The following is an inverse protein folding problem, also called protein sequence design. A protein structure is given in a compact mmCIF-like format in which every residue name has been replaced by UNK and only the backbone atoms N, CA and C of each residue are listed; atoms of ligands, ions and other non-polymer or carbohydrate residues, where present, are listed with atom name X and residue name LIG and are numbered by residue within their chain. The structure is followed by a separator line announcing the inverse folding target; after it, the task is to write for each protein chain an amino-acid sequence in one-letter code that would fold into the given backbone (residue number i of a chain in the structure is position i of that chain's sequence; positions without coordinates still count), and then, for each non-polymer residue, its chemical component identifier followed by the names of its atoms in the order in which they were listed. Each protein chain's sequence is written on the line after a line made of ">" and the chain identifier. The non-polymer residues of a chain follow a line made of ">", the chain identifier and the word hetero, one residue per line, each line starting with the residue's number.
data_IF_286568926345
#
_entry.id   IF_286568926345
#
_cell.length_a   1.000
_cell.length_b   1.000
_cell.length_c   1.000
_cell.angle_alpha   90.00
_cell.angle_beta   90.00
_cell.angle_gamma   90.00
#
_symmetry.space_group_name_H-M   'P 1'
#
loop_
_entity.id
_entity.type
_entity.pdbx_description
1 polymer ?
#
# COMPACT_ATOMS: atom_id res chain seq x y z
N UNK A 1 46.36 -38.35 -4.12
CA UNK A 1 46.27 -38.55 -3.11
C UNK A 1 46.22 -37.08 -1.72
N UNK A 2 45.09 -36.61 -1.65
CA UNK A 2 43.72 -37.10 -0.87
C UNK A 2 43.47 -36.48 0.27
N UNK A 3 42.52 -35.87 0.77
CA UNK A 3 42.30 -34.48 1.78
C UNK A 3 41.42 -35.73 2.96
N UNK A 4 41.84 -36.12 4.04
CA UNK A 4 41.15 -36.06 4.76
C UNK A 4 41.07 -35.53 5.59
N UNK A 5 39.55 -34.09 5.60
CA UNK A 5 39.41 -33.80 6.87
C UNK A 5 38.00 -33.17 6.34
N UNK A 6 37.10 -34.01 6.30
CA UNK A 6 35.79 -34.02 6.52
C UNK A 6 34.42 -34.77 7.13
N UNK A 7 34.84 -35.51 8.31
CA UNK A 7 34.19 -36.34 8.30
C UNK A 7 33.30 -36.40 10.16
N UNK A 8 33.07 -35.03 10.92
CA UNK A 8 32.80 -34.81 12.44
C UNK A 8 31.88 -34.47 12.37
N UNK A 9 30.60 -33.56 11.48
CA UNK A 9 29.57 -32.94 11.64
C UNK A 9 28.21 -33.27 11.15
N UNK A 10 28.10 -34.91 11.17
CA UNK A 10 27.13 -35.08 9.81
C UNK A 10 26.26 -36.06 10.96
N UNK A 11 26.65 -35.61 12.18
CA UNK A 11 24.96 -36.78 13.33
C UNK A 11 24.29 -35.65 14.13
N UNK A 12 24.21 -34.23 14.05
CA UNK A 12 23.31 -33.95 14.17
C UNK A 12 22.10 -32.93 13.93
N UNK A 13 22.21 -33.37 12.71
CA UNK A 13 21.05 -32.68 11.56
C UNK A 13 19.88 -34.04 11.20
N UNK A 14 20.05 -34.86 11.81
CA UNK A 14 19.41 -35.93 11.51
C UNK A 14 17.92 -36.55 12.49
N UNK A 15 18.09 -35.51 14.05
CA UNK A 15 17.02 -35.72 15.03
C UNK A 15 15.85 -35.24 15.63
N UNK A 16 15.87 -34.11 14.11
CA UNK A 16 15.12 -33.13 14.08
C UNK A 16 14.09 -33.42 13.06
N UNK A 17 13.84 -34.31 12.09
CA UNK A 17 13.40 -34.60 11.50
C UNK A 17 12.07 -35.63 11.65
N UNK A 18 12.31 -36.81 12.79
CA UNK A 18 11.18 -37.52 13.22
C UNK A 18 10.20 -37.18 14.37
N UNK A 19 9.81 -36.60 14.52
CA UNK A 19 8.78 -35.95 15.66
C UNK A 19 7.17 -35.09 14.91
N UNK A 20 7.04 -35.34 13.42
CA UNK A 20 6.22 -34.91 13.25
C UNK A 20 5.49 -36.11 12.37
N UNK A 21 4.96 -36.73 12.32
CA UNK A 21 3.90 -37.98 11.79
C UNK A 21 3.51 -38.53 12.96
N UNK A 22 1.99 -38.39 12.88
CA UNK A 22 1.43 -38.85 13.89
C UNK A 22 -0.21 -38.55 13.80
N UNK A 23 -0.66 -39.27 12.82
CA UNK A 23 -2.37 -39.80 12.45
C UNK A 23 -3.35 -38.99 13.01
N UNK A 24 -4.05 -38.30 11.45
CA UNK A 24 -5.09 -38.00 11.28
C UNK A 24 -6.28 -38.89 11.74
N UNK A 25 -7.01 -39.07 12.53
CA UNK A 25 -8.44 -39.68 12.95
C UNK A 25 -9.73 -39.00 12.88
N UNK A 26 -11.07 -39.34 12.22
CA UNK A 26 -12.07 -38.44 11.33
C UNK A 26 -12.95 -38.38 12.79
N UNK A 27 -13.30 -36.99 12.36
CA UNK A 27 -14.28 -36.28 13.10
C UNK A 27 -15.83 -36.82 12.59
N UNK A 28 -16.75 -37.14 13.96
CA UNK A 28 -17.95 -36.97 13.79
C UNK A 28 -18.76 -36.24 14.61
N UNK A 29 -19.70 -35.64 14.57
CA UNK A 29 -20.36 -34.54 15.24
C UNK A 29 -21.30 -35.40 15.72
N UNK A 30 -21.59 -34.94 17.16
CA UNK A 30 -22.58 -34.98 18.19
C UNK A 30 -22.86 -34.02 18.98
N UNK A 31 -24.38 -33.65 19.22
CA UNK A 31 -24.56 -32.57 19.56
C UNK A 31 -24.67 -32.81 21.30
N UNK A 32 -24.00 -32.16 22.06
CA UNK A 32 -25.35 -31.19 23.40
C UNK A 32 -24.52 -30.34 23.73
N UNK A 33 -25.97 -29.64 24.25
CA UNK A 33 -26.74 -28.53 25.09
C UNK A 33 -25.90 -29.24 26.59
N UNK A 34 -25.59 -27.54 27.04
CA UNK A 34 -26.20 -27.41 28.21
C UNK A 34 -24.68 -26.71 28.88
N UNK A 35 -25.09 -25.41 29.92
CA UNK A 35 -24.34 -25.11 31.36
C UNK A 35 -23.20 -24.36 31.12
N UNK A 36 -23.07 -22.52 31.11
CA UNK A 36 -22.01 -21.68 31.58
C UNK A 36 -23.09 -21.17 32.63
N UNK A 37 -22.41 -20.99 33.84
CA UNK A 37 -22.81 -20.51 34.91
C UNK A 37 -22.65 -18.74 34.95
N UNK A 38 -23.03 -17.96 36.08
CA UNK A 38 -22.67 -16.34 35.06
C UNK A 38 -21.52 -15.74 36.07
N UNK A 39 -21.35 -14.47 35.52
CA UNK A 39 -20.19 -14.09 35.45
C UNK A 39 -19.76 -13.06 36.64
N UNK A 40 -19.12 -13.08 37.94
CA UNK A 40 -19.00 -12.37 39.39
C UNK A 40 -18.78 -10.81 38.80
N UNK A 41 -19.10 -10.02 38.87
CA UNK A 41 -19.23 -8.01 39.10
C UNK A 41 -18.15 -7.57 38.71
N UNK A 42 -17.23 -6.69 38.61
CA UNK A 42 -15.87 -6.09 38.54
C UNK A 42 -16.16 -4.63 39.62
N UNK A 43 -15.40 -4.32 40.19
CA UNK A 43 -15.05 -2.92 41.18
C UNK A 43 -14.82 -1.80 40.35
N UNK A 44 -15.31 -0.75 40.70
CA UNK A 44 -14.87 0.89 40.08
C UNK A 44 -13.69 0.82 39.93
N UNK A 45 -13.11 1.53 38.89
CA UNK A 45 -12.07 2.64 39.11
C UNK A 45 -11.69 3.93 39.46
N UNK A 46 -10.97 3.67 40.48
CA UNK A 46 -11.17 5.57 40.76
C UNK A 46 -10.22 6.40 39.63
N UNK A 47 -10.42 7.37 39.92
CA UNK A 47 -10.10 8.25 39.34
C UNK A 47 -8.32 9.09 39.31
N UNK A 48 -7.31 9.31 38.58
CA UNK A 48 -6.01 10.03 38.59
C UNK A 48 -6.06 10.61 37.92
N UNK A 49 -6.41 12.28 38.23
CA UNK A 49 -5.58 13.47 37.78
C UNK A 49 -4.20 13.97 37.73
N UNK A 50 -4.30 13.89 36.20
CA UNK A 50 -2.73 14.58 35.70
C UNK A 50 -2.48 15.85 35.40
N UNK A 51 -0.94 16.70 35.38
CA UNK A 51 -1.02 17.96 35.87
C UNK A 51 -1.21 18.64 34.54
N UNK A 52 -1.81 20.09 34.45
CA UNK A 52 -1.93 21.07 33.24
C UNK A 52 -0.75 21.49 32.92
N UNK A 53 0.12 21.66 32.04
CA UNK A 53 1.06 22.69 31.29
C UNK A 53 0.40 23.66 30.71
N UNK A 54 0.94 24.57 30.50
CA UNK A 54 0.87 25.98 30.23
C UNK A 54 0.35 26.41 28.60
N UNK A 55 -0.33 26.95 28.74
CA UNK A 55 -0.48 27.64 26.94
C UNK A 55 0.60 28.95 27.02
N UNK A 56 1.16 28.89 25.99
CA UNK A 56 0.74 30.25 24.89
C UNK A 56 1.99 30.34 23.30
N UNK A 57 1.12 31.01 22.57
CA UNK A 57 1.46 31.02 21.23
C UNK A 57 1.76 30.13 19.98
N UNK A 58 1.18 31.10 19.24
CA UNK A 58 0.71 30.08 17.88
C UNK A 58 1.71 29.55 16.41
N UNK A 59 1.57 28.34 16.16
CA UNK A 59 2.40 28.37 14.86
C UNK A 59 1.85 26.65 14.20
N UNK A 60 1.80 26.69 12.68
CA UNK A 60 1.14 26.41 11.74
C UNK A 60 1.82 25.07 11.52
N UNK A 61 0.69 24.81 10.72
CA UNK A 61 0.27 22.94 10.25
C UNK A 61 2.04 22.40 9.80
N UNK A 62 2.10 20.92 10.01
CA UNK A 62 2.59 19.79 9.88
C UNK A 62 3.86 19.61 9.28
N UNK A 63 4.58 18.78 9.81
CA UNK A 63 6.74 18.43 9.54
C UNK A 63 6.07 18.23 8.11
N UNK A 64 5.31 17.26 7.45
CA UNK A 64 5.51 16.31 6.21
C UNK A 64 5.75 17.33 4.83
N UNK A 65 4.87 18.43 4.86
CA UNK A 65 4.93 18.81 3.65
C UNK A 65 6.15 19.56 3.73
N UNK A 66 6.95 19.64 4.59
CA UNK A 66 8.05 20.31 4.75
C UNK A 66 9.32 19.75 3.84
N UNK A 67 9.16 18.57 4.06
CA UNK A 67 10.23 17.25 3.91
C UNK A 67 10.35 17.43 2.28
N UNK A 68 9.75 17.90 1.23
CA UNK A 68 10.35 18.09 0.11
C UNK A 68 10.18 19.50 -0.67
N UNK A 69 9.64 20.67 -0.13
CA UNK A 69 9.49 21.96 -0.24
C UNK A 69 8.79 21.98 -1.72
N UNK A 70 7.89 20.95 -1.62
CA UNK A 70 7.08 20.25 -3.01
C UNK A 70 6.05 20.35 -2.97
N UNK A 71 4.66 20.84 -3.10
CA UNK A 71 3.36 20.57 -3.02
C UNK A 71 3.00 19.19 -4.19
N UNK A 72 3.49 17.93 -3.31
CA UNK A 72 3.03 16.75 -4.17
C UNK A 72 1.78 16.07 -3.70
N UNK A 73 0.87 16.19 -4.92
CA UNK A 73 -0.19 15.22 -4.73
C UNK A 73 -0.11 13.77 -5.46
N UNK A 74 -0.57 12.63 -4.70
CA UNK A 74 -0.51 11.44 -5.22
C UNK A 74 1.11 10.51 -5.30
N UNK A 75 1.76 11.19 -4.27
CA UNK A 75 3.22 10.84 -4.32
C UNK A 75 3.59 9.30 -4.09
N UNK A 76 4.39 8.69 -5.43
CA UNK A 76 5.11 8.12 -4.17
C UNK A 76 6.73 7.61 -4.54
N UNK A 77 7.26 7.70 -3.82
CA UNK A 77 8.62 7.45 -3.25
C UNK A 77 9.41 5.75 -3.47
N UNK A 78 10.54 5.99 -3.91
CA UNK A 78 11.25 4.53 -4.13
C UNK A 78 12.88 5.39 -3.43
N UNK A 79 13.82 4.47 -3.21
CA UNK A 79 15.28 4.81 -3.00
C UNK A 79 15.88 3.89 -4.14
N UNK A 80 17.02 4.59 -5.34
CA UNK A 80 17.87 4.28 -6.25
C UNK A 80 18.93 4.68 -6.42
N UNK A 81 19.91 4.00 -5.30
CA UNK A 81 21.04 3.91 -4.97
C UNK A 81 20.91 5.13 -3.75
N UNK A 82 21.73 6.18 -4.80
CA UNK A 82 22.12 7.76 -3.38
C UNK A 82 20.68 8.22 -3.68
N UNK A 83 19.83 8.28 -4.48
CA UNK A 83 19.33 8.89 -5.21
C UNK A 83 17.20 8.39 -4.24
N UNK A 84 16.38 9.43 -3.69
CA UNK A 84 15.24 9.01 -3.48
C UNK A 84 14.17 9.45 -5.09
N UNK A 85 14.06 8.74 -5.55
CA UNK A 85 13.02 8.98 -6.67
C UNK A 85 11.59 9.49 -6.24
N UNK A 86 10.54 10.56 -6.56
CA UNK A 86 9.88 11.26 -6.08
C UNK A 86 8.97 11.46 -7.58
N UNK A 87 7.63 10.67 -7.37
CA UNK A 87 6.79 10.81 -8.42
C UNK A 87 5.59 11.60 -7.62
N UNK A 88 4.81 12.69 -9.19
CA UNK A 88 3.62 12.97 -8.62
C UNK A 88 2.86 14.09 -9.27
N UNK A 89 1.79 14.64 -8.91
CA UNK A 89 1.49 15.54 -9.24
C UNK A 89 2.11 17.12 -8.80
N UNK A 90 2.37 17.94 -9.49
CA UNK A 90 3.49 19.03 -8.91
C UNK A 90 2.71 20.44 -9.48
N UNK A 91 1.45 20.93 -9.37
CA UNK A 91 0.57 22.10 -9.78
C UNK A 91 0.74 23.02 -8.29
N UNK A 92 1.90 24.03 -8.92
CA UNK A 92 2.07 25.22 -7.11
C UNK A 92 0.61 26.29 -7.45
N UNK A 93 0.05 26.16 -8.71
CA UNK A 93 -0.91 27.01 -9.00
C UNK A 93 -2.62 26.67 -8.35
N UNK A 94 -2.37 25.63 -8.85
CA UNK A 94 -4.17 24.45 -8.18
C UNK A 94 -3.82 24.84 -6.86
N UNK A 95 -5.18 25.82 -5.82
CA UNK A 95 -6.05 25.00 -4.93
C UNK A 95 -6.53 23.72 -4.91
N UNK A 96 -6.58 23.31 -3.58
CA UNK A 96 -7.03 21.49 -4.25
C UNK A 96 -8.70 21.13 -4.60
N UNK A 97 -9.33 22.43 -4.93
CA UNK A 97 -10.90 22.57 -5.48
C UNK A 97 -11.05 22.92 -6.95
N UNK A 98 -9.66 23.29 -7.44
CA UNK A 98 -9.08 23.21 -9.21
C UNK A 98 -8.42 22.48 -9.52
N UNK A 99 -7.51 21.62 -9.47
CA UNK A 99 -7.57 19.83 -10.16
C UNK A 99 -7.68 19.70 -11.30
N UNK A 100 -7.86 20.52 -11.85
CA UNK A 100 -8.86 20.34 -13.36
C UNK A 100 -8.26 18.81 -13.80
N UNK A 101 -8.45 17.98 -14.05
CA UNK A 101 -8.15 16.31 -14.48
C UNK A 101 -7.38 16.33 -15.67
N UNK A 102 -6.79 17.20 -16.54
CA UNK A 102 -5.63 17.09 -17.66
C UNK A 102 -4.28 17.33 -16.76
N UNK A 103 -4.24 17.90 -15.59
CA UNK A 103 -3.30 18.36 -14.47
C UNK A 103 -2.84 16.37 -14.30
N UNK A 104 -3.80 15.58 -14.34
CA UNK A 104 -3.73 13.99 -13.62
C UNK A 104 -2.85 13.37 -15.09
N UNK A 105 -3.35 14.03 -16.14
CA UNK A 105 -2.63 13.74 -17.70
C UNK A 105 -1.12 13.47 -17.01
N UNK A 106 -0.31 13.67 -16.61
CA UNK A 106 1.30 14.04 -16.66
C UNK A 106 1.72 14.00 -15.09
N UNK A 107 2.67 13.24 -14.79
CA UNK A 107 3.01 13.15 -13.32
C UNK A 107 4.68 13.65 -13.59
N UNK A 108 5.26 14.50 -12.64
CA UNK A 108 6.67 14.91 -12.81
C UNK A 108 7.36 13.54 -11.84
N UNK A 109 8.41 13.40 -11.95
CA UNK A 109 9.44 12.86 -11.32
C UNK A 109 10.49 13.53 -11.32
N UNK A 110 10.50 13.48 -10.02
CA UNK A 110 12.12 14.08 -8.93
C UNK A 110 12.93 13.41 -8.22
N UNK A 111 14.27 13.66 -8.38
CA UNK A 111 14.87 13.11 -7.70
C UNK A 111 15.99 14.00 -6.73
N UNK A 112 15.86 13.45 -5.29
CA UNK A 112 16.89 14.25 -4.37
C UNK A 112 18.38 14.11 -4.61
N UNK A 113 19.18 14.80 -3.67
CA UNK A 113 20.41 15.27 -4.76
C UNK A 113 21.26 13.88 -3.17
N UNK A 114 22.43 13.32 -4.30
CA UNK A 114 23.12 12.09 -3.61
C UNK A 114 23.15 12.00 -1.95
N UNK A 115 23.02 13.29 -1.12
CA UNK A 115 24.11 13.33 0.25
C UNK A 115 22.80 13.65 1.38
N UNK A 116 21.56 13.70 0.92
CA UNK A 116 20.40 13.79 1.92
C UNK A 116 20.54 12.68 2.70
N UNK A 117 20.44 12.37 3.78
CA UNK A 117 20.30 11.49 4.46
C UNK A 117 18.36 11.09 4.78
N UNK A 118 17.66 10.00 4.43
CA UNK A 118 16.49 9.97 4.52
C UNK A 118 15.39 11.23 5.39
N UNK A 119 15.77 11.35 6.83
CA UNK A 119 16.05 12.13 7.35
C UNK A 119 15.71 13.88 6.98
N UNK A 120 16.45 14.00 6.23
CA UNK A 120 16.78 15.49 5.37
C UNK A 120 16.32 15.32 3.90
N UNK A 121 15.20 14.54 3.92
CA UNK A 121 14.90 14.82 2.53
C UNK A 121 14.10 16.07 2.13
N UNK A 122 13.86 17.18 2.80
CA UNK A 122 14.00 18.77 2.91
C UNK A 122 15.03 19.18 1.53
N UNK A 123 16.22 18.38 0.82
CA UNK A 123 17.04 19.25 0.13
C UNK A 123 16.45 19.27 -1.31
N UNK A 124 17.25 20.07 -1.60
CA UNK A 124 16.64 20.16 -3.51
C UNK A 124 16.57 19.37 -4.05
N UNK A 125 14.79 18.97 -4.79
CA UNK A 125 14.68 18.11 -5.60
C UNK A 125 14.89 18.67 -6.91
N UNK A 126 15.13 17.55 -7.43
CA UNK A 126 15.56 18.26 -9.67
C UNK A 126 14.84 17.41 -10.24
N UNK A 127 13.71 18.40 -10.79
CA UNK A 127 12.87 17.51 -12.03
C UNK A 127 13.55 17.07 -12.77
N UNK A 128 13.54 15.60 -13.08
CA UNK A 128 14.39 14.78 -13.93
C UNK A 128 13.13 14.64 -15.33
N UNK A 129 12.38 14.15 -15.14
CA UNK A 129 11.37 14.19 -16.21
C UNK A 129 10.01 13.84 -16.19
N UNK A 130 9.06 14.18 -17.01
CA UNK A 130 7.21 13.89 -16.96
C UNK A 130 7.19 12.57 -17.41
N UNK A 131 5.88 11.49 -17.12
CA UNK A 131 5.43 11.18 -17.50
C UNK A 131 3.97 11.07 -17.76
N UNK A 132 3.61 11.11 -19.35
CA UNK A 132 2.19 11.76 -19.81
C UNK A 132 1.30 10.37 -20.17
N UNK A 133 0.53 11.13 -19.82
CA UNK A 133 -0.83 9.65 -19.84
C UNK A 133 -0.64 8.96 -21.56
N UNK A 134 -1.12 7.81 -21.57
CA UNK A 134 -0.80 7.17 -22.90
C UNK A 134 -1.95 7.57 -23.94
N UNK A 135 -3.05 8.18 -23.58
CA UNK A 135 -3.39 9.03 -24.84
C UNK A 135 -3.52 10.56 -24.33
N UNK A 136 -2.67 11.39 -24.56
CA UNK A 136 -3.16 12.69 -23.60
C UNK A 136 -3.85 13.54 -24.09
N UNK A 137 -4.32 13.42 -25.41
CA UNK A 137 -5.60 14.10 -25.85
C UNK A 137 -7.10 13.68 -25.69
N UNK A 138 -7.43 12.39 -24.92
CA UNK A 138 -8.32 11.97 -24.33
C UNK A 138 -9.53 12.81 -23.33
N UNK A 139 -10.86 12.99 -23.71
CA UNK A 139 -11.17 13.59 -22.49
C UNK A 139 -10.92 13.42 -21.39
N UNK A 140 -11.30 13.87 -20.05
CA UNK A 140 -11.17 13.76 -18.81
C UNK A 140 -12.68 12.54 -19.01
N UNK A 141 -12.18 11.88 -17.78
CA UNK A 141 -13.52 10.95 -16.95
C UNK A 141 -13.56 11.40 -16.07
N UNK A 142 -14.32 11.80 -15.20
CA UNK A 142 -14.69 12.27 -13.67
C UNK A 142 -15.41 11.06 -13.14
N UNK A 143 -14.37 10.54 -12.94
CA UNK A 143 -14.56 8.73 -11.78
C UNK A 143 -15.02 9.17 -10.90
N UNK A 144 -16.15 8.73 -10.02
CA UNK A 144 -16.60 9.92 -8.28
C UNK A 144 -15.56 9.51 -7.35
N UNK A 145 -14.48 8.86 -7.62
CA UNK A 145 -13.45 8.74 -6.53
C UNK A 145 -11.91 9.06 -7.15
N UNK A 146 -11.91 9.22 -8.44
CA UNK A 146 -10.43 9.59 -8.63
C UNK A 146 -10.90 10.02 -10.18
N UNK A 147 -10.33 11.00 -10.21
CA UNK A 147 -9.72 11.74 -11.63
C UNK A 147 -8.55 10.89 -12.09
N UNK A 148 -8.47 9.65 -12.07
CA UNK A 148 -7.85 8.22 -12.62
C UNK A 148 -7.27 8.19 -14.24
N UNK A 149 -6.83 9.53 -14.32
CA UNK A 149 -6.83 9.94 -15.99
C UNK A 149 -5.64 10.10 -16.37
N UNK A 150 -4.18 9.11 -15.60
CA UNK A 150 -3.23 9.19 -16.25
C UNK A 150 -1.74 8.25 -15.59
N UNK A 151 -1.05 8.73 -15.18
CA UNK A 151 0.17 8.02 -14.40
C UNK A 151 -0.17 8.52 -12.83
N UNK A 152 -1.04 9.00 -12.51
CA UNK A 152 -0.84 9.86 -10.74
C UNK A 152 -1.10 8.81 -10.03
N UNK A 153 -1.66 7.91 -10.68
CA UNK A 153 -1.69 6.49 -9.07
C UNK A 153 -0.21 5.80 -9.36
N UNK A 154 1.04 6.52 -9.85
CA UNK A 154 2.18 5.35 -10.22
C UNK A 154 2.67 4.36 -8.76
N UNK A 155 3.33 3.65 -9.06
CA UNK A 155 4.18 2.50 -7.95
C UNK A 155 5.46 2.67 -9.00
N UNK A 156 6.43 3.10 -8.07
CA UNK A 156 8.17 2.85 -7.85
C UNK A 156 8.55 1.94 -7.46
N UNK A 157 9.13 0.66 -7.96
CA UNK A 157 9.65 -0.55 -7.81
C UNK A 157 11.40 -0.04 -8.11
N UNK A 158 12.29 -0.14 -7.32
CA UNK A 158 13.64 -0.25 -7.96
C UNK A 158 13.92 -1.66 -8.24
N UNK A 159 15.04 -1.73 -9.49
CA UNK A 159 14.96 -2.97 -10.17
C UNK A 159 16.57 -4.18 -9.63
N UNK A 160 17.08 -3.10 -8.40
CA UNK A 160 18.54 -3.44 -8.24
C UNK A 160 19.53 -2.93 -9.13
N UNK A 161 20.77 -2.62 -9.02
CA UNK A 161 21.78 -2.05 -9.89
C UNK A 161 22.26 -0.82 -9.40
N UNK A 162 21.31 0.01 -8.53
CA UNK A 162 21.22 1.58 -7.85
C UNK A 162 21.49 3.02 -9.14
N UNK A 163 20.50 2.47 -9.79
CA UNK A 163 19.96 4.24 -10.98
C UNK A 163 18.63 3.23 -11.74
N UNK A 164 17.80 2.30 -11.72
CA UNK A 164 16.85 2.15 -12.20
C UNK A 164 15.57 1.87 -11.29
N UNK A 165 14.87 1.98 -12.51
CA UNK A 165 13.47 1.82 -11.52
C UNK A 165 12.16 1.32 -12.64
N UNK A 166 11.29 0.40 -12.18
CA UNK A 166 10.19 0.66 -12.77
C UNK A 166 9.06 1.32 -12.26
N UNK A 167 8.48 1.99 -12.98
CA UNK A 167 7.24 2.61 -12.82
C UNK A 167 5.85 2.05 -13.61
N UNK A 168 5.09 1.48 -12.31
CA UNK A 168 3.84 0.92 -12.95
C UNK A 168 2.27 1.90 -12.37
N UNK A 169 2.00 2.15 -13.15
CA UNK A 169 0.85 3.29 -13.11
C UNK A 169 -0.79 2.59 -14.30
N UNK A 170 -1.55 2.63 -13.73
CA UNK A 170 -2.87 2.35 -14.30
C UNK A 170 -3.42 3.94 -14.99
N UNK A 171 -4.01 3.44 -16.07
CA UNK A 171 -4.12 4.47 -17.28
C UNK A 171 -5.16 4.34 -18.37
N UNK A 172 -5.98 4.74 -18.85
CA UNK A 172 -6.86 4.62 -19.58
C UNK A 172 -6.73 4.68 -21.22
N UNK A 173 -7.03 3.29 -21.71
CA UNK A 173 -6.46 3.27 -23.32
C UNK A 173 -7.87 3.21 -24.05
N UNK A 174 -8.01 3.39 -24.96
CA UNK A 174 -8.63 3.18 -26.36
C UNK A 174 -9.49 1.41 -26.32
N UNK A 175 -10.64 1.35 -25.65
CA UNK A 175 -11.43 0.09 -25.98
C UNK A 175 -11.77 -0.76 -27.33
N UNK A 176 -11.16 -1.54 -27.21
CA UNK A 176 -11.69 -2.56 -28.30
C UNK A 176 -13.06 -2.62 -28.73
N UNK A 177 -13.67 -2.36 -27.52
CA UNK A 177 -15.44 -2.55 -27.91
C UNK A 177 -16.51 -1.74 -27.25
N UNK A 178 -17.08 -1.30 -28.06
CA UNK A 178 -18.11 -0.53 -27.83
C UNK A 178 -19.18 -0.27 -26.45
N UNK A 179 -18.30 -0.83 -25.08
CA UNK A 179 -19.24 0.19 -24.34
C UNK A 179 -18.80 1.12 -23.12
N UNK A 180 -17.68 1.13 -23.26
CA UNK A 180 -16.50 2.79 -23.05
C UNK A 180 -15.90 3.22 -23.98
N UNK A 181 -16.08 4.14 -24.45
CA UNK A 181 -14.56 4.54 -25.07
C UNK A 181 -13.04 4.27 -24.67
N UNK A 182 -12.80 4.50 -23.42
CA UNK A 182 -11.50 3.48 -22.61
C UNK A 182 -11.89 2.62 -21.58
N UNK A 183 -10.75 1.83 -21.73
CA UNK A 183 -10.55 0.71 -20.73
C UNK A 183 -9.16 1.38 -20.16
N UNK A 184 -9.18 1.28 -18.32
CA UNK A 184 -8.59 1.38 -17.65
C UNK A 184 -7.78 -0.44 -17.53
N UNK A 185 -6.10 0.28 -17.93
CA UNK A 185 -5.28 -1.01 -18.07
C UNK A 185 -3.78 -0.45 -17.32
N UNK A 186 -3.26 -1.73 -16.74
CA UNK A 186 -1.87 -0.86 -16.54
C UNK A 186 -0.54 -1.11 -17.52
N UNK A 187 0.24 -0.25 -17.19
CA UNK A 187 1.12 0.51 -17.97
C UNK A 187 2.54 0.12 -16.97
N UNK A 188 3.90 -0.05 -17.68
CA UNK A 188 5.20 -0.09 -16.87
C UNK A 188 5.87 0.63 -17.68
N UNK A 189 6.98 1.49 -16.74
CA UNK A 189 8.06 2.07 -17.86
C UNK A 189 9.45 1.86 -16.69
N UNK A 190 10.42 1.89 -17.84
CA UNK A 190 11.53 1.95 -17.32
C UNK A 190 11.80 3.46 -16.91
N UNK A 191 12.56 3.70 -15.69
CA UNK A 191 13.13 4.77 -15.86
C UNK A 191 14.56 4.83 -14.96
N UNK A 192 15.45 5.40 -15.64
CA UNK A 192 17.06 5.39 -15.21
C UNK A 192 17.49 6.41 -14.83
N UNK A 193 18.02 6.95 -12.99
CA UNK A 193 18.40 8.06 -12.95
C UNK A 193 20.24 7.85 -12.62
N UNK A 194 20.81 8.74 -13.70
CA UNK A 194 22.12 8.90 -13.73
C UNK A 194 22.96 9.97 -13.03
N UNK A 195 24.26 9.76 -12.58
CA UNK A 195 25.07 10.96 -12.60
C UNK A 195 24.55 11.63 -10.53
N UNK A 196 25.38 12.20 -9.85
CA UNK A 196 25.70 12.63 -8.85
C UNK A 196 24.23 13.89 -8.63
N UNK A 197 25.26 14.76 -8.41
CA UNK A 197 24.82 16.50 -8.40
C UNK A 197 23.78 16.80 -9.31
N UNK A 198 23.70 16.39 -10.88
CA UNK A 198 23.50 16.89 -11.76
C UNK A 198 22.43 15.32 -12.46
N UNK A 199 22.01 14.90 -11.88
CA UNK A 199 21.36 13.48 -11.83
C UNK A 199 20.35 13.74 -12.86
N UNK A 200 20.32 13.13 -14.22
CA UNK A 200 19.68 12.62 -15.16
C UNK A 200 18.75 11.97 -15.37
N UNK A 201 17.14 11.70 -15.84
CA UNK A 201 16.16 10.94 -16.04
C UNK A 201 16.88 10.02 -17.51
N UNK A 202 16.77 8.90 -17.46
CA UNK A 202 15.79 8.41 -19.25
C UNK A 202 14.54 8.06 -18.83
N UNK A 203 14.16 7.50 -19.38
CA UNK A 203 12.39 7.40 -19.70
C UNK A 203 11.99 6.59 -20.57
N UNK A 204 12.12 5.30 -20.21
CA UNK A 204 12.28 4.08 -21.15
C UNK A 204 10.29 4.04 -22.02
N UNK A 205 10.26 3.65 -23.40
CA UNK A 205 8.82 3.32 -24.10
C UNK A 205 7.28 3.04 -22.60
N UNK A 206 6.62 3.23 -23.83
CA UNK A 206 5.58 2.99 -22.32
C UNK A 206 5.01 1.54 -22.72
N UNK A 207 4.91 0.73 -21.96
CA UNK A 207 4.95 -0.65 -22.08
C UNK A 207 3.24 -1.22 -21.52
N UNK A 208 2.73 -1.43 -22.49
CA UNK A 208 1.17 -2.01 -21.63
C UNK A 208 1.27 -3.08 -21.34
N UNK A 209 1.04 -3.48 -19.76
CA UNK A 209 0.77 -4.85 -19.10
C UNK A 209 -0.10 -5.81 -19.59
N UNK A 210 -0.02 -7.42 -20.10
CA UNK A 210 -0.63 -8.00 -21.19
C UNK A 210 -1.05 -9.29 -20.39
N UNK A 211 -1.92 -9.82 -20.07
CA UNK A 211 -2.26 -10.94 -19.34
C UNK A 211 -2.54 -12.08 -20.46
N UNK A 212 -1.69 -12.64 -21.54
CA UNK A 212 -2.43 -13.90 -22.20
C UNK A 212 -2.59 -14.73 -21.52
N UNK A 213 -4.20 -14.89 -21.26
CA UNK A 213 -4.88 -15.93 -20.43
C UNK A 213 -5.32 -15.77 -18.73
N UNK A 214 -4.90 -14.27 -18.60
CA UNK A 214 -4.91 -13.42 -16.89
C UNK A 214 -6.42 -13.43 -16.82
N UNK A 215 -7.41 -13.74 -16.35
CA UNK A 215 -8.87 -13.71 -15.81
C UNK A 215 -8.88 -13.59 -14.81
N UNK A 216 -9.72 -12.12 -14.25
CA UNK A 216 -9.50 -11.56 -15.31
C UNK A 216 -8.40 -10.26 -15.49
N UNK A 217 -8.02 -9.61 -16.62
CA UNK A 217 -7.32 -9.04 -16.93
C UNK A 217 -6.55 -7.56 -15.57
N UNK A 218 -4.99 -7.98 -15.25
CA UNK A 218 -4.98 -7.17 -14.63
C UNK A 218 -5.40 -5.59 -13.99
N UNK A 219 -5.92 -5.17 -15.45
CA UNK A 219 -6.66 -3.75 -15.39
C UNK A 219 -7.88 -3.54 -15.05
N UNK A 220 -8.20 -4.09 -15.01
CA UNK A 220 -9.82 -4.46 -14.16
C UNK A 220 -10.00 -5.01 -12.86
N UNK A 221 -9.11 -5.33 -11.95
CA UNK A 221 -8.55 -5.05 -10.99
C UNK A 221 -7.54 -4.07 -10.61
N UNK A 222 -8.38 -3.04 -9.81
CA UNK A 222 -7.79 -1.52 -9.56
C UNK A 222 -7.70 -2.12 -8.25
N UNK A 223 -5.39 -1.28 -8.74
CA UNK A 223 -4.66 -0.98 -7.62
C UNK A 223 -4.55 -2.34 -6.25
N UNK A 224 -4.72 -3.86 -6.50
CA UNK A 224 -4.57 -5.05 -5.98
C UNK A 224 -2.82 -5.58 -5.87
N UNK A 225 -2.16 -4.31 -7.15
CA UNK A 225 -0.85 -5.61 -7.28
C UNK A 225 0.28 -4.75 -6.42
N UNK A 226 0.93 -5.44 -5.61
CA UNK A 226 2.20 -5.02 -4.99
C UNK A 226 3.85 -5.52 -5.86
N UNK A 227 4.04 -4.10 -6.42
CA UNK A 227 5.29 -4.98 -7.22
C UNK A 227 6.42 -5.03 -6.40
N UNK A 228 7.55 -6.07 -6.71
CA UNK A 228 8.84 -6.54 -6.37
C UNK A 228 9.41 -7.37 -6.69
N UNK A 229 10.97 -6.99 -6.65
CA UNK A 229 12.56 -7.76 -7.86
C UNK A 229 13.02 -8.60 -6.59
N UNK A 230 12.81 -10.09 -6.93
CA UNK A 230 13.41 -10.86 -6.46
C UNK A 230 15.22 -11.32 -7.04
N UNK A 231 15.57 -10.82 -6.83
CA UNK A 231 17.06 -10.79 -8.14
C UNK A 231 16.95 -10.39 -8.87
N UNK A 232 16.89 -11.16 -10.31
CA UNK A 232 16.89 -10.07 -11.48
C UNK A 232 15.46 -10.26 -12.39
N UNK A 233 14.51 -11.00 -11.43
CA UNK A 233 13.11 -11.08 -11.78
C UNK A 233 11.90 -10.06 -11.26
N UNK A 234 11.06 -9.79 -12.04
CA UNK A 234 9.73 -8.87 -11.31
C UNK A 234 8.81 -9.17 -11.37
N UNK A 235 8.22 -9.01 -10.33
CA UNK A 235 6.89 -9.60 -9.78
C UNK A 235 5.12 -8.72 -9.63
N UNK A 236 4.39 -9.06 -9.68
CA UNK A 236 3.39 -8.43 -9.10
C UNK A 236 3.09 -9.37 -8.16
N UNK A 237 2.73 -8.86 -6.64
CA UNK A 237 1.47 -9.52 -5.61
C UNK A 237 0.33 -8.76 -5.04
N UNK A 238 -0.32 -9.50 -5.50
CA UNK A 238 -1.76 -9.74 -4.85
C UNK A 238 -2.01 -10.49 -3.90
N UNK A 239 -2.50 -9.86 -2.80
CA UNK A 239 -2.77 -10.62 -1.44
C UNK A 239 -3.99 -11.32 -1.32
N UNK A 240 -4.61 -11.31 -1.75
CA UNK A 240 -6.31 -11.97 -1.81
C UNK A 240 -7.10 -11.83 -3.14
N UNK A 241 -7.31 -12.63 -4.05
CA UNK A 241 -7.93 -12.47 -4.99
C UNK A 241 -9.59 -13.15 -4.23
N UNK A 242 -10.55 -13.42 -5.28
CA UNK A 242 -12.30 -13.91 -5.02
C UNK A 242 -12.09 -14.40 -4.58
N UNK A 243 -11.21 -15.95 -4.38
CA UNK A 243 -11.13 -17.38 -4.02
C UNK A 243 -10.45 -17.67 -2.25
N UNK A 244 -10.16 -16.19 -2.23
CA UNK A 244 -9.45 -16.39 -0.96
C UNK A 244 -7.51 -16.31 -1.28
N UNK A 245 -7.09 -16.33 -2.25
CA UNK A 245 -5.71 -16.39 -2.93
C UNK A 245 -4.56 -15.72 -2.65
N UNK A 246 -3.92 -15.63 -2.66
CA UNK A 246 -2.83 -14.98 -2.75
C UNK A 246 -2.10 -15.28 -4.11
N UNK A 247 -1.79 -14.09 -5.05
CA UNK A 247 -1.57 -14.34 -6.60
C UNK A 247 -0.18 -13.39 -7.05
N UNK A 248 0.27 -14.54 -7.48
CA UNK A 248 2.07 -13.32 -7.65
C UNK A 248 2.34 -13.69 -9.49
N UNK A 249 2.44 -12.52 -10.33
CA UNK A 249 2.49 -12.68 -11.71
C UNK A 249 3.95 -12.77 -11.77
N UNK A 250 4.66 -13.23 -12.66
CA UNK A 250 6.09 -12.75 -12.66
C UNK A 250 6.34 -11.73 -13.97
N UNK A 251 6.37 -11.14 -14.02
CA UNK A 251 6.46 -10.19 -15.30
C UNK A 251 8.15 -9.70 -16.17
N UNK A 252 7.89 -9.76 -17.33
CA UNK A 252 8.69 -9.61 -18.66
C UNK A 252 8.08 -8.07 -18.69
N UNK A 253 8.77 -7.06 -17.97
CA UNK A 253 8.52 -5.47 -18.29
C UNK A 253 9.04 -4.97 -19.05
N UNK A 254 9.94 -4.91 -20.36
CA UNK A 254 10.49 -4.92 -21.36
C UNK A 254 8.83 -4.88 -22.84
N UNK A 255 8.59 -6.26 -22.73
CA UNK A 255 7.19 -6.87 -23.67
C UNK A 255 6.01 -6.49 -22.44
N UNK A 256 5.99 -6.40 -21.49
CA UNK A 256 4.46 -6.24 -20.85
C UNK A 256 4.34 -7.30 -20.47
N UNK A 257 4.63 -8.67 -21.33
CA UNK A 257 4.47 -9.82 -20.69
C UNK A 257 3.92 -10.58 -19.29
N UNK A 258 3.31 -11.14 -18.89
CA UNK A 258 2.99 -11.87 -17.68
C UNK A 258 3.37 -13.41 -17.91
N UNK A 259 4.28 -14.00 -17.27
CA UNK A 259 5.15 -14.86 -17.41
C UNK A 259 4.61 -15.92 -16.87
N UNK A 260 4.36 -16.01 -15.66
CA UNK A 260 4.36 -17.13 -14.74
C UNK A 260 2.95 -16.64 -13.94
N UNK A 261 2.21 -17.60 -13.19
CA UNK A 261 1.44 -17.48 -12.02
C UNK A 261 2.12 -17.99 -10.88
N UNK A 262 1.86 -17.89 -9.71
CA UNK A 262 2.16 -18.13 -8.41
C UNK A 262 0.85 -17.73 -7.48
N UNK A 263 0.20 -19.04 -6.86
CA UNK A 263 -0.81 -19.34 -6.06
C UNK A 263 -0.45 -19.88 -4.65
N UNK A 264 -1.14 -19.35 -3.48
CA UNK A 264 -0.96 -19.48 -2.60
C UNK A 264 -2.01 -19.51 -1.46
N UNK A 265 -2.38 -20.04 -0.56
CA UNK A 265 -3.75 -20.12 0.08
C UNK A 265 -3.29 -19.09 1.22
N UNK A 266 -4.46 -18.07 1.14
CA UNK A 266 -4.86 -16.93 2.14
C UNK A 266 -5.98 -16.76 3.18
N UNK A 267 -6.09 -17.56 3.53
CA UNK A 267 -7.80 -17.56 3.77
C UNK A 267 -8.09 -17.18 5.23
N UNK A 268 -6.73 -16.67 5.78
CA UNK A 268 -7.15 -16.09 7.26
C UNK A 268 -6.36 -14.31 7.24
N UNK A 269 -6.32 -14.05 6.33
CA UNK A 269 -5.78 -12.77 5.94
C UNK A 269 -6.98 -11.22 6.21
N UNK A 270 -8.20 -11.72 5.46
CA UNK A 270 -8.98 -11.10 6.11
C UNK A 270 -9.47 -11.03 7.61
N UNK A 271 -9.48 -11.97 8.11
CA UNK A 271 -9.77 -12.40 9.56
C UNK A 271 -8.49 -11.53 10.54
N UNK A 272 -7.27 -11.52 9.57
CA UNK A 272 -6.06 -10.99 10.78
C UNK A 272 -6.25 -9.51 9.99
N UNK A 273 -6.41 -8.82 9.38
CA UNK A 273 -6.84 -7.05 9.49
C UNK A 273 -7.72 -6.71 10.23
N UNK A 274 -8.57 -7.91 10.25
CA UNK A 274 -9.64 -7.15 11.34
C UNK A 274 -10.85 -6.22 9.77
N UNK A 275 -11.09 -7.10 8.68
CA UNK A 275 -11.78 -5.95 8.24
C UNK A 275 -12.99 -6.67 8.12
N UNK A 276 -14.22 -5.76 7.87
CA UNK A 276 -15.55 -6.60 7.86
C UNK A 276 -15.86 -7.14 6.15
N UNK A 277 -16.74 -7.93 6.37
CA UNK A 277 -17.20 -8.88 5.09
C UNK A 277 -17.22 -8.20 3.57
N UNK A 278 -18.15 -6.97 4.04
CA UNK A 278 -18.19 -6.06 2.86
C UNK A 278 -16.82 -5.26 2.65
N UNK A 279 -15.95 -5.10 3.34
CA UNK A 279 -14.97 -4.20 2.81
C UNK A 279 -13.66 -5.28 1.69
N UNK A 280 -13.35 -4.51 0.53
CA UNK A 280 -12.49 -4.81 0.07
C UNK A 280 -10.76 -4.53 -0.04
N UNK A 281 -9.94 -5.47 0.07
CA UNK A 281 -8.59 -5.36 0.12
C UNK A 281 -7.96 -4.54 -1.08
N UNK A 282 -7.59 -3.46 -1.05
CA UNK A 282 -6.79 -2.89 -2.40
C UNK A 282 -5.69 -2.24 -1.95
N UNK A 283 -5.64 -1.82 -3.36
CA UNK A 283 -3.79 -1.14 -3.10
C UNK A 283 -2.50 -1.86 -2.76
N UNK A 284 -1.64 -1.52 -2.87
CA UNK A 284 0.10 -2.08 -2.78
C UNK A 284 0.65 -0.83 -3.26
N UNK A 285 1.85 -0.74 -1.56
CA UNK A 285 3.15 -0.53 -1.96
C UNK A 285 4.01 -0.59 -2.84
N UNK A 286 4.77 -0.85 -3.40
CA UNK A 286 6.25 -1.98 -3.87
C UNK A 286 6.62 -2.37 -2.62
N UNK A 287 6.72 -3.63 -2.89
CA UNK A 287 7.81 -4.41 -1.69
C UNK A 287 8.85 -4.08 -1.05
N UNK A 288 9.46 -3.71 -0.20
CA UNK A 288 10.82 -3.67 0.27
C UNK A 288 11.32 -5.40 0.91
N UNK A 289 12.55 -5.40 0.70
CA UNK A 289 13.02 -6.83 0.81
C UNK A 289 13.16 -6.44 2.49
N UNK A 290 13.05 -7.04 3.42
CA UNK A 290 13.14 -7.08 4.86
C UNK A 290 14.30 -7.82 4.82
N UNK A 291 14.92 -8.67 4.19
CA UNK A 291 16.01 -9.90 4.79
C UNK A 291 16.19 -10.67 3.17
N UNK A 292 16.45 -11.59 3.17
CA UNK A 292 17.24 -12.66 2.12
C UNK A 292 15.67 -13.60 1.51
N UNK A 293 15.15 -13.78 2.97
CA UNK A 293 13.64 -14.60 2.83
C UNK A 293 12.26 -13.76 2.95
N UNK A 294 12.05 -12.86 3.25
CA UNK A 294 11.11 -11.84 3.22
C UNK A 294 10.72 -10.83 2.69
N UNK A 295 9.85 -10.00 2.20
CA UNK A 295 9.47 -8.91 1.72
C UNK A 295 8.39 -8.54 2.90
N UNK A 296 8.12 -7.07 2.82
CA UNK A 296 7.06 -6.31 3.05
C UNK A 296 6.35 -5.38 2.38
N UNK A 297 5.14 -5.31 2.34
CA UNK A 297 4.20 -4.15 1.91
C UNK A 297 3.83 -3.54 2.62
N UNK A 298 3.03 -2.26 2.23
CA UNK A 298 1.82 -1.99 2.59
C UNK A 298 0.14 -1.93 2.08
N UNK A 299 -0.60 -2.32 2.11
CA UNK A 299 -1.82 -2.31 1.79
C UNK A 299 -3.12 -1.52 2.23
N UNK A 300 -4.31 -1.16 1.52
CA UNK A 300 -5.66 -0.85 2.38
C UNK A 300 -6.64 -1.80 2.09
N UNK A 301 -7.35 -1.37 3.07
CA UNK A 301 -8.72 -1.90 2.78
C UNK A 301 -9.80 -0.30 2.69
N UNK A 302 -10.80 -1.03 1.73
CA UNK A 302 -11.51 0.26 1.19
C UNK A 302 -13.31 -0.41 2.05
N UNK A 303 -13.97 0.13 2.48
CA UNK A 303 -15.37 -0.19 3.00
C UNK A 303 -16.28 1.03 2.91
N UNK A 304 -17.08 0.81 1.66
CA UNK A 304 -18.08 1.87 1.22
C UNK A 304 -19.62 1.70 2.19
N UNK A 305 -19.58 2.95 3.17
CA UNK A 305 -20.28 2.98 4.17
C UNK A 305 -21.47 2.76 3.71
N UNK A 306 -22.19 2.88 2.42
CA UNK A 306 -23.11 2.55 2.02
C UNK A 306 -23.73 1.34 1.61
N UNK A 307 -22.56 0.08 1.73
CA UNK A 307 -22.81 -1.07 1.15
C UNK A 307 -23.07 -1.41 2.95
N UNK A 308 -22.86 -1.08 4.09
CA UNK A 308 -23.11 -1.48 5.38
C UNK A 308 -24.98 -2.04 5.29
N UNK A 309 -24.82 -3.62 6.03
CA UNK A 309 -26.09 -3.99 5.97
C UNK A 309 -26.89 -3.02 6.59
N UNK A 310 -26.57 -2.50 7.68
CA UNK A 310 -27.61 -1.51 8.32
C UNK A 310 -28.25 -0.43 7.99
N UNK A 311 -27.21 0.26 6.33
CA UNK A 311 -27.99 1.57 5.98
C UNK A 311 -28.55 0.42 4.74
N UNK A 312 -28.55 -0.88 3.88
CA UNK A 312 -28.81 -1.49 2.81
C UNK A 312 -30.55 -2.20 3.49
N UNK A 313 -30.56 -2.36 4.70
CA UNK A 313 -31.85 -2.51 5.47
C UNK A 313 -32.88 -1.78 5.48
N UNK A 314 -32.42 -0.31 5.55
CA UNK A 314 -32.87 1.06 5.37
C UNK A 314 -33.71 0.97 4.29
N UNK A 315 -33.75 0.41 3.41
CA UNK A 315 -34.55 0.42 1.95
C UNK A 315 -33.59 1.24 0.89
N UNK A 316 -34.06 1.74 -0.09
CA UNK A 316 -33.45 2.25 -1.11
C UNK A 316 -33.24 3.54 -1.28
N UNK A 317 -34.17 4.31 -0.38
CA UNK A 317 -34.36 5.96 0.11
C UNK A 317 -32.98 6.57 0.63
N UNK A 318 -32.51 5.20 2.04
CA UNK A 318 -31.77 5.48 2.96
C UNK A 318 -30.68 5.00 2.22
N UNK A 319 -30.11 4.10 1.43
CA UNK A 319 -28.89 3.98 0.64
C UNK A 319 -28.41 4.99 -0.03
N UNK A 320 -29.74 5.88 -1.08
CA UNK A 320 -29.80 7.24 -2.09
C UNK A 320 -29.22 7.92 -1.44
N UNK A 321 -29.71 8.48 0.03
CA UNK A 321 -29.22 9.33 0.54
C UNK A 321 -27.95 9.32 1.38
N UNK A 322 -27.52 8.01 1.55
CA UNK A 322 -26.18 8.21 2.13
C UNK A 322 -25.34 8.21 0.82
N UNK A 323 -25.46 7.41 -0.46
CA UNK A 323 -24.95 7.82 -1.22
C UNK A 323 -24.60 9.40 -1.79
N UNK A 324 -25.45 9.98 -1.54
CA UNK A 324 -25.70 11.43 -2.14
C UNK A 324 -24.81 12.05 -0.67
N UNK A 325 -24.83 11.77 0.78
CA UNK A 325 -24.46 12.71 1.92
C UNK A 325 -22.94 11.48 2.26
N UNK A 326 -22.91 10.80 1.89
CA UNK A 326 -21.54 9.78 1.66
C UNK A 326 -20.71 9.18 0.63
N UNK A 327 -20.56 9.88 -0.02
CA UNK A 327 -19.51 9.52 -1.03
C UNK A 327 -18.34 9.32 -1.34
N UNK A 328 -17.91 9.15 0.11
CA UNK A 328 -16.67 8.70 0.22
C UNK A 328 -16.41 7.37 0.43
N UNK A 329 -15.58 6.74 0.47
CA UNK A 329 -14.55 5.26 0.37
C UNK A 329 -14.27 5.72 2.19
N UNK A 330 -14.07 4.89 3.14
CA UNK A 330 -13.29 4.81 4.38
C UNK A 330 -12.36 4.00 4.11
N UNK A 331 -11.44 4.49 4.55
CA UNK A 331 -9.87 3.88 4.12
C UNK A 331 -9.32 3.11 5.23
N UNK A 332 -8.46 2.02 5.33
CA UNK A 332 -7.74 1.84 6.35
C UNK A 332 -6.04 1.18 5.96
N UNK A 333 -5.33 1.46 6.44
CA UNK A 333 -3.66 0.70 6.28
C UNK A 333 -3.78 -0.63 6.39
N UNK A 334 -3.07 -2.07 6.23
CA UNK A 334 -2.26 -2.94 6.98
C UNK A 334 -1.18 -3.04 6.44
N UNK A 335 -0.28 -3.72 7.36
CA UNK A 335 1.08 -4.18 6.65
C UNK A 335 1.25 -5.82 6.39
N UNK A 336 1.79 -6.36 5.99
CA UNK A 336 2.00 -7.66 5.30
C UNK A 336 3.03 -8.07 5.03
N UNK A 337 3.45 -9.59 5.37
CA UNK A 337 5.08 -10.08 5.03
C UNK A 337 4.93 -11.31 4.45
N UNK A 338 5.86 -11.52 3.31
CA UNK A 338 5.62 -12.80 2.49
C UNK A 338 6.69 -13.20 1.96
N UNK A 339 7.19 -14.63 1.51
CA UNK A 339 8.38 -15.33 1.37
C UNK A 339 8.97 -14.29 0.29
N UNK A 340 9.91 -14.43 0.26
CA UNK A 340 11.03 -14.52 -1.39
C UNK A 340 10.86 -14.95 -2.61
N UNK A 341 10.27 -16.74 -2.26
CA UNK A 341 10.61 -17.08 -3.01
C UNK A 341 9.20 -17.94 -3.30
N UNK A 342 9.12 -18.83 -4.95
CA UNK A 342 7.95 -19.19 -4.75
C UNK A 342 7.34 -20.14 -3.64
N UNK A 343 6.20 -19.79 -3.56
CA UNK A 343 4.76 -19.20 -4.24
C UNK A 343 4.29 -18.09 -3.40
N UNK A 344 5.59 -17.45 -3.20
CA UNK A 344 5.33 -16.38 -1.84
C UNK A 344 3.91 -16.10 -0.78
N UNK A 345 4.04 -17.42 0.31
CA UNK A 345 3.32 -17.31 0.88
C UNK A 345 3.12 -15.68 1.93
N UNK A 346 1.84 -15.41 1.84
CA UNK A 346 2.06 -14.21 3.07
C UNK A 346 2.12 -15.04 4.40
N UNK A 347 3.00 -15.15 5.16
CA UNK A 347 3.40 -15.57 6.64
C UNK A 347 2.51 -14.91 7.54
N UNK A 348 2.62 -13.16 7.60
CA UNK A 348 2.13 -12.36 8.50
C UNK A 348 1.31 -11.15 8.07
N UNK A 349 0.24 -10.67 8.71
CA UNK A 349 -0.18 -9.17 8.24
C UNK A 349 -0.56 -8.59 9.81
N UNK A 350 -0.69 -7.34 9.81
CA UNK A 350 -1.23 -6.42 10.86
C UNK A 350 -2.60 -6.23 11.02
N UNK A 351 -3.64 -6.09 12.16
CA UNK A 351 -4.44 -5.49 11.98
C UNK A 351 -4.60 -4.37 10.99
N UNK A 352 -6.06 -3.70 10.91
CA UNK A 352 -6.04 -2.48 10.40
C UNK A 352 -5.40 -1.51 10.94
N UNK A 353 -4.92 -0.60 10.61
CA UNK A 353 -4.22 1.02 11.37
C UNK A 353 -4.47 2.09 10.40
N UNK A 354 -4.18 3.21 10.98
CA UNK A 354 -4.29 4.02 10.03
C UNK A 354 -3.05 5.09 10.57
N UNK A 355 -2.70 6.11 9.28
CA UNK A 355 -1.12 6.98 9.98
C UNK A 355 -2.28 8.38 9.56
N UNK A 356 -2.44 8.73 11.57
CA UNK A 356 -2.53 10.09 11.16
C UNK A 356 -1.73 11.10 11.09
N UNK A 357 -1.89 12.32 10.43
CA UNK A 357 -1.34 13.11 9.99
C UNK A 357 -0.74 14.14 11.14
N UNK A 358 0.28 14.60 11.07
CA UNK A 358 0.80 14.99 12.28
C UNK A 358 -0.10 16.26 12.70
N UNK A 359 -1.01 16.07 14.19
CA UNK A 359 -1.64 17.32 14.49
C UNK A 359 -0.69 18.14 15.68
N UNK A 360 -0.14 19.27 14.97
CA UNK A 360 0.74 20.33 15.72
C UNK A 360 2.06 20.29 15.42
N UNK A 361 3.23 20.27 16.65
CA UNK A 361 4.54 20.24 16.88
C UNK A 361 5.03 19.20 17.28
N UNK A 362 4.14 18.20 16.76
CA UNK A 362 5.04 16.20 16.97
C UNK A 362 6.05 16.18 16.28
N UNK A 363 7.27 15.83 16.85
CA UNK A 363 8.67 15.74 16.05
C UNK A 363 8.87 13.91 16.29
N UNK A 364 8.66 13.49 15.19
CA UNK A 364 9.20 11.77 14.69
C UNK A 364 8.00 11.07 15.67
N UNK A 365 7.71 10.17 14.83
CA UNK A 365 6.62 8.81 15.55
C UNK A 365 5.35 9.03 15.54
N UNK A 366 4.89 8.85 14.67
CA UNK A 366 3.20 9.01 14.45
C UNK A 366 3.23 7.56 15.08
N UNK A 367 2.24 7.42 16.18
CA UNK A 367 1.59 6.92 17.04
C UNK A 367 0.24 6.08 15.82
N UNK A 368 0.16 4.79 15.53
CA UNK A 368 -0.75 4.44 15.19
C UNK A 368 -2.32 4.29 15.72
N UNK A 369 -2.90 5.59 16.03
CA UNK A 369 -4.42 5.18 16.60
C UNK A 369 -4.85 3.70 16.47
N UNK A 370 -5.58 2.82 17.20
CA UNK A 370 -6.56 1.96 16.76
C UNK A 370 -7.72 2.62 15.41
N UNK A 371 -8.04 2.05 14.67
CA UNK A 371 -9.35 2.06 13.76
C UNK A 371 -10.01 2.97 15.16
N UNK A 372 -10.85 3.79 14.58
CA UNK A 372 -12.23 4.40 14.88
C UNK A 372 -13.16 3.52 15.47
N UNK A 373 -13.57 3.18 16.75
CA UNK A 373 -14.24 2.20 17.15
C UNK A 373 -15.14 1.86 15.99
N UNK A 374 -15.75 0.91 15.78
CA UNK A 374 -17.11 0.28 14.74
C UNK A 374 -17.57 1.56 13.78
N UNK A 375 -17.33 1.64 12.83
CA UNK A 375 -18.60 2.24 11.91
C UNK A 375 -19.81 1.97 11.64
N UNK A 376 -20.46 1.08 12.70
CA UNK A 376 -21.82 0.61 12.71
C UNK A 376 -22.39 1.48 13.56
N UNK A 377 -22.28 2.61 13.97
CA UNK A 377 -22.89 3.46 14.45
C UNK A 377 -22.99 4.76 13.67
N UNK A 378 -24.24 5.12 12.94
CA UNK A 378 -24.86 5.46 12.10
C UNK A 378 -24.55 7.52 12.83
N UNK A 379 -24.67 7.29 14.71
CA UNK A 379 -24.82 8.82 14.78
C UNK A 379 -23.35 9.57 15.20
N UNK A 380 -22.28 8.57 15.04
CA UNK A 380 -21.42 9.52 15.27
C UNK A 380 -20.35 9.62 13.94
N UNK A 381 -21.11 9.52 12.91
CA UNK A 381 -19.99 9.77 11.61
C UNK A 381 -20.32 11.43 11.24
N UNK A 382 -21.08 12.02 11.85
CA UNK A 382 -20.82 13.31 11.21
C UNK A 382 -20.50 14.34 12.09
N UNK A 383 -19.36 14.65 11.88
CA UNK A 383 -18.84 15.98 12.74
C UNK A 383 -17.16 16.29 12.77
N UNK A 384 -16.35 16.15 12.23
CA UNK A 384 -14.67 16.35 12.60
C UNK A 384 -14.25 14.84 12.18
N UNK A 385 -13.49 15.19 10.78
CA UNK A 385 -12.40 14.82 10.62
C UNK A 385 -11.98 12.90 10.61
N UNK A 386 -12.92 12.34 10.31
CA UNK A 386 -13.24 10.98 9.78
C UNK A 386 -12.18 10.98 8.30
N UNK A 387 -10.93 10.73 8.26
CA UNK A 387 -9.98 10.95 6.94
C UNK A 387 -10.49 10.67 5.77
N UNK A 388 -9.97 11.81 4.98
CA UNK A 388 -10.09 11.66 3.46
C UNK A 388 -9.51 9.95 3.24
N UNK A 389 -9.63 9.84 1.73
CA UNK A 389 -8.79 8.29 1.49
C UNK A 389 -7.54 8.38 1.30
N UNK A 390 -6.56 7.81 2.44
CA UNK A 390 -5.27 7.25 2.70
C UNK A 390 -4.99 6.36 1.73
N UNK A 391 -4.41 6.31 0.63
CA UNK A 391 -3.59 5.07 -0.22
C UNK A 391 -1.98 4.99 -0.22
N UNK A 392 -1.45 4.02 0.36
CA UNK A 392 0.06 4.12 0.40
C UNK A 392 0.58 3.62 -0.87
N UNK A 393 1.03 4.25 -1.36
CA UNK A 393 1.53 4.81 -2.62
C UNK A 393 3.04 4.18 -2.76
N UNK A 394 3.66 4.66 -2.23
CA UNK A 394 5.57 4.35 -1.97
C UNK A 394 5.88 3.67 -0.50
N UNK A 395 6.99 2.72 -0.33
CA UNK A 395 7.46 2.60 1.41
C UNK A 395 8.85 1.97 0.29
N UNK A 396 9.80 2.89 1.41
CA UNK A 396 11.38 2.70 1.53
C UNK A 396 11.87 2.38 2.76
N UNK A 397 12.51 1.08 2.79
CA UNK A 397 13.40 0.68 3.95
C UNK A 397 14.43 1.16 4.39
N UNK A 398 14.87 1.44 5.06
CA UNK A 398 16.00 2.28 5.87
C UNK A 398 16.15 1.03 7.24
N UNK A 399 17.23 -0.02 6.84
CA UNK A 399 17.64 -1.11 7.10
C UNK A 399 18.67 -0.75 8.26
N UNK A 400 19.21 -0.02 8.18
CA UNK A 400 20.11 0.67 9.37
C UNK A 400 19.53 1.22 10.20
N UNK A 401 18.46 2.06 10.44
CA UNK A 401 17.49 2.72 11.13
C UNK A 401 16.33 2.12 11.53
N UNK A 402 16.21 0.66 10.90
CA UNK A 402 14.88 -0.09 11.01
C UNK A 402 13.69 0.71 10.91
N UNK A 403 13.66 1.60 9.45
CA UNK A 403 12.56 2.19 9.69
C UNK A 403 11.96 2.62 8.30
N UNK A 404 10.59 2.28 8.07
CA UNK A 404 9.90 2.44 7.34
C UNK A 404 9.35 3.76 6.45
N UNK A 405 9.72 4.77 5.47
CA UNK A 405 9.13 5.57 4.97
C UNK A 405 8.26 5.02 3.86
N UNK A 406 6.74 5.80 4.24
CA UNK A 406 5.61 5.65 3.87
C UNK A 406 5.07 6.57 2.93
N UNK A 407 4.88 6.85 1.75
CA UNK A 407 4.42 7.78 1.06
C UNK A 407 2.69 7.55 1.24
N UNK A 408 1.73 7.93 1.65
CA UNK A 408 0.18 8.34 1.62
C UNK A 408 -0.55 9.00 0.01
N UNK A 409 -0.62 9.22 -0.35
CA UNK A 409 -1.57 9.60 -1.22
C UNK A 409 -3.12 10.22 -0.98
N UNK A 410 -3.49 11.46 -1.26
CA UNK A 410 -4.70 11.86 -0.52
C UNK A 410 -5.52 12.35 -2.04
N UNK A 411 -6.84 12.21 -2.10
CA UNK A 411 -7.88 12.45 -3.34
C UNK A 411 -7.39 14.57 -3.10
N UNK A 412 -7.55 15.07 -2.18
CA UNK A 412 -7.76 16.40 -2.37
C UNK A 412 -6.55 17.42 -1.28
N UNK A 413 -5.61 16.66 -1.01
CA UNK A 413 -4.44 17.09 0.20
C UNK A 413 -2.95 16.60 -0.75
N UNK A 414 -2.26 17.26 -0.31
CA UNK A 414 -0.50 16.61 -0.06
C UNK A 414 -0.47 15.14 0.14
N UNK A 415 0.48 14.57 -0.57
CA UNK A 415 0.77 13.37 -0.13
C UNK A 415 1.41 13.34 1.15
N UNK A 416 0.94 12.50 2.07
CA UNK A 416 1.89 12.64 3.40
C UNK A 416 3.17 11.46 3.90
N UNK A 417 4.06 12.02 4.31
CA UNK A 417 5.20 11.07 3.71
C UNK A 417 5.14 10.74 5.11
N UNK A 418 5.13 9.53 5.92
CA UNK A 418 5.66 9.35 7.25
C UNK A 418 6.46 7.76 7.67
N UNK A 419 6.93 8.19 8.75
CA UNK A 419 8.15 7.30 9.30
C UNK A 419 7.52 6.29 10.55
N UNK A 420 7.71 5.26 10.31
CA UNK A 420 6.72 4.13 10.78
C UNK A 420 8.10 3.44 11.58
N UNK A 421 8.27 3.16 12.79
CA UNK A 421 9.41 2.10 13.19
C UNK A 421 8.74 0.71 12.79
N UNK A 422 10.15 -0.25 12.18
CA UNK A 422 9.66 -1.23 11.64
C UNK A 422 9.42 -2.67 12.13
N UNK A 423 9.64 -2.03 13.91
CA UNK A 423 9.10 -3.02 15.07
C UNK A 423 8.55 -3.07 15.37
N UNK A 424 7.79 -2.00 15.35
CA UNK A 424 6.41 -1.58 15.94
C UNK A 424 4.90 -2.00 14.81
N UNK A 425 5.67 -2.55 13.58
CA UNK A 425 4.83 -3.44 12.78
C UNK A 425 4.76 -4.99 13.29
N UNK A 426 5.73 -4.97 13.20
CA UNK A 426 6.28 -6.49 13.51
C UNK A 426 6.21 -6.96 14.83
N UNK A 427 5.71 -6.36 15.44
CA UNK A 427 4.99 -6.83 16.67
C UNK A 427 3.54 -6.69 16.75
N UNK A 428 2.67 -5.90 15.98
CA UNK A 428 2.08 -6.49 15.67
C UNK A 428 0.99 -7.13 14.40
N UNK A 429 2.08 -7.85 13.99
CA UNK A 429 1.95 -8.98 13.05
C UNK A 429 1.38 -10.09 13.27
N UNK A 430 0.21 -10.79 12.99
CA UNK A 430 -0.84 -11.90 13.17
C UNK A 430 0.20 -13.27 12.05
N UNK A 431 0.36 -14.41 12.45
CA UNK A 431 0.94 -15.37 11.47
C UNK A 431 -0.69 -15.75 10.82
N UNK A 432 -0.45 -16.11 9.41
CA UNK A 432 -1.72 -15.98 8.44
C UNK A 432 -1.64 -17.67 8.10
#
# INVERSE_FOLDING_TARGET
>A
MGPMLLLVLLPLLLLAAAALSRTHAPYHPSSSTDDIPPAAADPPLAASTAPRCPTDAPLSSGAATKLLRLPVYNGALAQLGVHTLLSGNIDRRLRPPHLGCKSEHTVALWATLPSAPLDRLGSPATRLATLGAVLPGRPCQDVLNFRGNGPEDARILPLGGGGSALVLYNDYAAAHSGELPFRRTMYVREVGVEGGATARASVGPIVRLEGAGVRPPLGAIEKNWSPFAAGARVFVHRWVDRAGEAVAHELDFHTGQLLRTYTSSNGRLRQIIGGPNHTEISGGTPAVRLNATHFLAVGHTMTMPCALPEVASKGRDAKRTCLRMNQWRAYALFGYVFESEPPFHIVAATPQFRVNPPMGKQKYGQEFGPPPPDVTTPKGVVEGHLGKPQFPAGLIFDASKKLLVLSTGYRDRLTLVSWVKLEYMMRRMSPT
#
